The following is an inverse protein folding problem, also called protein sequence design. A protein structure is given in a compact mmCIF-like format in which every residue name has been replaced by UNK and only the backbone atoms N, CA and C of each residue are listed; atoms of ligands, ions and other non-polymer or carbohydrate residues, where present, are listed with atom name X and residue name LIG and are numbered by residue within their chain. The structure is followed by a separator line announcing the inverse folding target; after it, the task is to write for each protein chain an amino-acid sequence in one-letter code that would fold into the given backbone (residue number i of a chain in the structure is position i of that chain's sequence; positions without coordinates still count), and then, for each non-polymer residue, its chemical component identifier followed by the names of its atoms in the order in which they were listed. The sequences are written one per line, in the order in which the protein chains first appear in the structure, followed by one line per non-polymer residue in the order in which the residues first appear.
data_IF_345891883838
#
_entry.id   IF_345891883838
#
_cell.length_a   1.000
_cell.length_b   1.000
_cell.length_c   1.000
_cell.angle_alpha   90.00
_cell.angle_beta   90.00
_cell.angle_gamma   90.00
#
_symmetry.space_group_name_H-M   'P 1'
#
loop_
_entity.id
_entity.type
_entity.pdbx_description
1 polymer ?
#
# COMPACT_ATOMS: atom_id res chain seq x y z
N UNK A 1 10.26 5.83 13.40
CA UNK A 1 9.01 5.11 13.33
C UNK A 1 9.13 4.57 15.17
N UNK A 2 9.95 4.68 15.23
CA UNK A 2 10.33 3.92 16.97
C UNK A 2 9.20 4.79 17.81
N UNK A 3 9.26 5.59 17.71
CA UNK A 3 8.03 6.43 19.18
C UNK A 3 6.63 5.71 18.16
N UNK A 4 6.47 5.16 17.52
CA UNK A 4 5.15 4.85 17.76
C UNK A 4 4.63 3.38 18.60
N UNK A 5 5.61 3.01 19.01
CA UNK A 5 6.04 1.77 20.01
C UNK A 5 5.15 0.28 18.33
N UNK A 6 5.09 0.18 17.58
CA UNK A 6 5.05 -0.67 16.53
C UNK A 6 6.05 -1.35 15.85
N UNK A 7 5.79 -2.67 16.00
CA UNK A 7 7.04 -3.33 15.11
C UNK A 7 7.29 -3.05 13.17
N UNK A 8 7.99 -2.86 12.69
CA UNK A 8 7.91 -2.45 11.23
C UNK A 8 8.86 -2.94 10.85
N UNK A 9 8.90 -3.39 9.07
CA UNK A 9 10.00 -3.72 7.84
C UNK A 9 10.49 -2.57 7.42
N UNK A 10 12.00 -2.97 7.07
CA UNK A 10 12.33 -1.50 6.56
C UNK A 10 13.25 -2.78 4.94
N UNK A 11 12.37 -2.42 3.59
CA UNK A 11 13.10 -2.60 2.91
C UNK A 11 13.92 -2.11 1.61
N UNK A 12 15.26 -2.99 2.04
CA UNK A 12 16.58 -2.17 1.05
C UNK A 12 16.45 -2.06 -0.54
N UNK A 13 17.22 -1.02 -0.73
CA UNK A 13 17.27 -0.14 -2.21
C UNK A 13 17.46 -1.54 -3.43
N UNK A 14 16.75 -1.05 -4.56
CA UNK A 14 16.21 -2.08 -5.81
C UNK A 14 17.68 -2.10 -6.02
N UNK A 15 18.39 -2.93 -6.54
CA UNK A 15 17.32 -4.60 -6.99
C UNK A 15 17.19 -5.40 -5.64
N UNK A 16 17.79 -4.91 -4.59
CA UNK A 16 17.97 -5.96 -3.60
C UNK A 16 16.45 -5.76 -2.24
N UNK A 17 15.38 -4.73 -3.18
CA UNK A 17 14.37 -4.42 -2.26
C UNK A 17 13.63 -6.27 -1.58
N UNK A 18 13.63 -7.13 -1.89
CA UNK A 18 13.61 -8.51 -1.34
C UNK A 18 14.24 -8.42 -0.15
N UNK A 19 14.93 -8.27 0.50
CA UNK A 19 15.95 -7.87 1.53
C UNK A 19 15.11 -7.11 2.07
N UNK A 20 15.33 -6.92 3.61
CA UNK A 20 14.55 -6.13 4.89
C UNK A 20 14.99 -6.41 6.35
N UNK A 21 15.13 -5.26 7.26
CA UNK A 21 15.18 -5.02 8.59
C UNK A 21 13.88 -5.53 8.56
N UNK A 22 13.93 -6.11 10.01
CA UNK A 22 12.67 -6.07 10.39
C UNK A 22 12.70 -5.83 12.53
N UNK A 23 11.91 -5.06 12.63
CA UNK A 23 12.17 -5.26 14.56
C UNK A 23 10.96 -6.29 15.29
N UNK A 24 11.48 -6.52 16.20
CA UNK A 24 10.07 -7.22 17.46
C UNK A 24 10.18 -6.72 18.58
N UNK A 25 10.45 -5.50 19.30
CA UNK A 25 10.68 -4.73 20.14
C UNK A 25 9.33 -4.72 20.77
N UNK A 26 7.86 -4.57 20.41
CA UNK A 26 7.05 -4.66 20.69
C UNK A 26 6.05 -5.65 20.46
N UNK A 27 4.76 -5.81 20.98
CA UNK A 27 3.55 -6.78 20.78
C UNK A 27 3.58 -6.98 18.79
N UNK A 28 3.90 -8.51 18.94
CA UNK A 28 3.50 -8.75 17.28
C UNK A 28 2.41 -8.74 16.81
N UNK A 29 1.89 -8.31 15.97
CA UNK A 29 0.36 -8.10 15.21
C UNK A 29 0.32 -9.71 14.79
N UNK A 30 -0.40 -10.31 14.40
CA UNK A 30 -0.82 -11.64 13.86
C UNK A 30 0.23 -11.91 12.35
N UNK A 31 -0.51 -10.59 11.38
CA UNK A 31 -0.12 -10.42 10.30
C UNK A 31 1.17 -10.23 9.79
N UNK A 32 1.82 -9.59 10.78
CA UNK A 32 3.16 -9.01 11.18
C UNK A 32 3.65 -10.57 11.09
N UNK A 33 3.47 -11.22 12.20
CA UNK A 33 4.49 -12.54 12.54
C UNK A 33 4.29 -13.32 11.42
N UNK A 34 2.95 -13.12 10.88
CA UNK A 34 3.15 -13.93 9.46
C UNK A 34 3.91 -13.84 8.13
N UNK A 35 4.00 -12.44 7.69
CA UNK A 35 4.53 -11.81 6.86
C UNK A 35 6.15 -12.13 7.33
N UNK A 36 6.69 -12.39 8.11
CA UNK A 36 7.94 -12.09 8.85
C UNK A 36 8.37 -14.05 8.64
N UNK A 37 7.28 -14.65 8.93
CA UNK A 37 7.61 -16.42 8.85
C UNK A 37 7.41 -16.46 7.19
N UNK A 38 6.77 -16.11 6.57
CA UNK A 38 6.83 -15.91 5.19
C UNK A 38 8.04 -15.64 4.32
N UNK A 39 8.77 -14.77 4.67
CA UNK A 39 9.79 -13.88 4.22
C UNK A 39 11.19 -14.08 4.94
N UNK A 40 11.22 -15.22 6.02
CA UNK A 40 12.59 -14.98 6.75
C UNK A 40 13.44 -15.34 6.38
N UNK A 41 13.50 -15.39 5.03
CA UNK A 41 15.46 -15.90 4.43
C UNK A 41 15.69 -14.49 4.10
N UNK A 42 15.10 -13.50 3.85
CA UNK A 42 15.29 -12.61 3.48
C UNK A 42 15.40 -11.40 4.43
N UNK A 43 14.76 -12.04 5.93
CA UNK A 43 14.66 -10.66 6.67
C UNK A 43 16.00 -10.68 7.88
N UNK A 44 16.25 -9.23 8.16
CA UNK A 44 17.40 -9.35 9.26
C UNK A 44 16.79 -8.79 10.03
N UNK A 45 16.74 -8.84 11.68
CA UNK A 45 16.25 -8.02 12.79
C UNK A 45 17.53 -7.02 12.95
N UNK A 46 16.77 -6.01 13.82
CA UNK A 46 17.30 -4.92 14.04
C UNK A 46 16.56 -4.50 15.38
N UNK A 47 17.35 -3.72 16.44
CA UNK A 47 16.82 -3.43 17.58
C UNK A 47 17.13 -1.71 17.74
N UNK A 48 17.64 -1.18 16.76
CA UNK A 48 18.18 0.78 16.68
C UNK A 48 18.54 0.67 15.57
N UNK A 49 17.96 2.10 15.18
CA UNK A 49 18.56 2.80 13.80
C UNK A 49 20.28 2.40 13.45
N UNK A 50 21.13 2.27 14.44
CA UNK A 50 22.41 1.78 13.76
C UNK A 50 22.93 0.02 13.33
N UNK A 51 21.85 -1.12 13.20
CA UNK A 51 22.06 -1.91 12.18
C UNK A 51 21.32 -1.34 10.91
N UNK A 52 20.77 -0.62 10.47
CA UNK A 52 20.40 -0.21 9.17
C UNK A 52 21.57 0.27 8.41
N UNK A 53 21.82 -0.44 7.22
CA UNK A 53 23.11 0.01 6.12
C UNK A 53 22.07 0.36 5.28
N UNK A 54 22.77 1.07 4.25
CA UNK A 54 22.55 1.24 2.77
C UNK A 54 20.88 2.15 3.05
N UNK A 55 19.89 2.33 1.56
CA UNK A 55 18.88 3.41 1.12
C UNK A 55 18.35 2.28 1.54
N UNK A 56 16.88 2.51 2.14
CA UNK A 56 15.57 1.92 2.17
C UNK A 56 14.92 2.76 0.81
N UNK A 57 13.54 1.71 0.42
CA UNK A 57 12.60 2.21 -0.65
C UNK A 57 11.51 2.21 0.05
N UNK A 58 10.94 1.19 1.09
CA UNK A 58 9.67 1.58 1.86
C UNK A 58 10.04 0.62 3.47
N UNK A 59 9.05 1.56 4.05
CA UNK A 59 8.49 0.98 5.72
C UNK A 59 7.13 0.53 5.54
N UNK A 60 6.84 -0.57 5.87
CA UNK A 60 5.68 -1.26 6.37
C UNK A 60 5.36 -1.56 7.72
N UNK A 61 4.57 -0.94 8.58
CA UNK A 61 3.83 -1.38 9.11
C UNK A 61 2.89 -1.91 9.77
N UNK A 62 2.23 -2.70 10.29
CA UNK A 62 0.57 -3.20 10.31
C UNK A 62 0.12 -2.78 11.79
N UNK A 63 -1.13 -2.21 11.75
CA UNK A 63 -1.61 -1.56 12.52
C UNK A 63 -2.81 -2.25 12.63
N UNK A 64 -3.76 -2.58 13.78
CA UNK A 64 -5.23 -2.68 13.96
C UNK A 64 -6.16 -1.95 13.44
N UNK A 65 -7.70 -2.83 12.58
CA UNK A 65 -7.94 -1.76 12.19
C UNK A 65 -8.76 -0.63 13.39
N UNK A 66 -9.05 -0.80 14.60
CA UNK A 66 -9.08 0.03 14.75
C UNK A 66 -8.24 1.62 15.67
N UNK A 67 -6.92 0.91 15.08
CA UNK A 67 -6.28 2.07 15.01
C UNK A 67 -5.58 3.19 14.26
N UNK A 68 -7.32 3.95 14.03
CA UNK A 68 -7.63 4.80 12.73
C UNK A 68 -6.74 6.67 13.30
N UNK A 69 -7.07 6.71 14.76
CA UNK A 69 -6.32 7.58 15.06
C UNK A 69 -4.60 7.85 14.94
N UNK A 70 -3.93 6.69 14.91
CA UNK A 70 -2.68 6.37 15.27
C UNK A 70 -2.03 6.60 13.80
N UNK A 71 -2.99 5.90 12.80
CA UNK A 71 -2.98 6.30 11.13
C UNK A 71 -2.80 7.71 10.62
N UNK A 72 -3.73 8.28 11.10
CA UNK A 72 -3.62 9.98 11.12
C UNK A 72 -2.74 10.77 11.96
N UNK A 73 -2.04 10.15 12.81
CA UNK A 73 -0.51 10.58 13.41
C UNK A 73 0.36 10.55 12.87
N UNK A 74 0.79 9.40 12.00
CA UNK A 74 1.35 9.01 11.78
C UNK A 74 1.57 9.67 10.54
N UNK A 75 0.20 9.79 9.53
CA UNK A 75 0.10 10.74 8.15
C UNK A 75 0.81 12.23 8.68
N UNK A 76 0.42 12.73 9.66
CA UNK A 76 0.25 14.20 10.05
C UNK A 76 1.90 14.31 10.48
N UNK A 77 2.57 13.33 10.79
CA UNK A 77 4.25 13.34 11.42
C UNK A 77 5.13 13.25 10.34
N UNK A 78 4.78 12.55 9.27
CA UNK A 78 5.15 12.38 8.20
C UNK A 78 5.06 12.79 6.86
N UNK A 79 4.30 13.92 6.78
CA UNK A 79 3.71 14.81 5.93
C UNK A 79 4.64 14.62 4.54
N UNK A 80 6.19 14.67 4.91
CA UNK A 80 6.64 15.05 3.54
C UNK A 80 6.85 13.48 2.69
N UNK A 81 6.51 12.14 3.51
CA UNK A 81 6.34 10.96 2.97
C UNK A 81 5.01 10.63 2.35
N UNK A 82 5.31 9.78 1.38
CA UNK A 82 3.99 8.42 1.18
C UNK A 82 3.44 8.24 1.92
N UNK A 83 2.42 8.29 2.85
CA UNK A 83 2.03 7.41 3.65
C UNK A 83 0.69 6.48 3.23
N UNK A 84 0.79 5.18 2.61
CA UNK A 84 -0.08 4.22 1.62
C UNK A 84 -0.72 3.96 2.42
N UNK A 85 -2.11 3.57 2.72
CA UNK A 85 -2.97 2.51 3.76
C UNK A 85 -3.14 1.20 2.28
N UNK A 86 -3.18 0.20 2.79
CA UNK A 86 -3.85 -0.64 2.27
C UNK A 86 -4.49 -1.66 3.25
N UNK A 87 -5.43 -2.57 3.04
CA UNK A 87 -6.29 -3.55 3.30
C UNK A 87 -5.45 -4.81 3.85
N UNK A 88 -5.34 -5.17 4.51
CA UNK A 88 -4.58 -7.32 5.27
C UNK A 88 -4.73 -7.94 4.10
N UNK A 89 -3.85 -8.18 3.47
CA UNK A 89 -4.27 -9.10 2.25
C UNK A 89 -4.74 -10.44 2.82
N UNK A 90 -4.61 -11.03 4.34
CA UNK A 90 -4.79 -12.07 4.85
C UNK A 90 -6.08 -12.18 5.03
N UNK A 91 -6.35 -11.31 6.08
CA UNK A 91 -8.19 -11.64 6.55
C UNK A 91 -8.91 -10.12 6.22
N UNK A 92 -8.27 -9.28 5.86
CA UNK A 92 -8.77 -7.62 5.61
C UNK A 92 -9.23 -7.38 7.18
N UNK A 93 -8.32 -7.83 7.99
CA UNK A 93 -9.20 -6.99 9.43
C UNK A 93 -7.77 -5.72 10.21
N UNK A 94 -6.46 -5.93 9.66
CA UNK A 94 -5.54 -5.28 9.52
C UNK A 94 -5.50 -4.11 8.38
N UNK A 95 -4.65 -2.57 9.48
CA UNK A 95 -4.04 -1.89 8.38
C UNK A 95 -2.83 -1.90 7.96
N UNK A 96 -2.32 -2.24 6.59
CA UNK A 96 -0.84 -2.10 6.48
C UNK A 96 -0.67 -0.98 5.73
N UNK A 97 0.09 -0.39 6.62
CA UNK A 97 0.97 1.32 6.61
C UNK A 97 1.71 1.21 5.67
N UNK A 98 1.90 1.47 4.45
CA UNK A 98 3.61 1.49 3.40
C UNK A 98 3.78 3.10 3.36
N UNK A 99 5.30 3.65 3.55
CA UNK A 99 5.76 4.13 4.07
C UNK A 99 6.67 4.40 2.94
N UNK A 100 6.86 5.57 1.46
CA UNK A 100 8.00 5.79 1.01
C UNK A 100 8.23 7.22 0.60
N UNK A 101 9.11 7.72 -0.45
CA UNK A 101 9.95 8.71 -0.43
C UNK A 101 8.49 9.45 -0.63
N UNK A 102 8.95 10.93 -0.44
CA UNK A 102 7.70 11.89 -0.96
C UNK A 102 7.15 11.73 -2.17
N UNK A 103 6.34 11.40 -2.53
CA UNK A 103 5.59 11.32 -4.01
C UNK A 103 5.48 10.17 -4.58
N UNK A 104 5.65 8.92 -4.05
CA UNK A 104 6.32 7.33 -4.84
C UNK A 104 4.61 7.12 -4.14
N UNK A 105 3.52 6.86 -5.03
CA UNK A 105 2.21 6.59 -4.93
C UNK A 105 1.66 6.19 -6.37
N UNK A 106 1.16 5.37 -6.67
CA UNK A 106 0.90 4.54 -7.67
C UNK A 106 0.00 5.77 -8.76
N UNK A 107 -0.79 6.74 -7.79
CA UNK A 107 -1.30 8.16 -9.12
C UNK A 107 0.03 8.82 -9.39
N UNK A 108 1.04 8.91 -8.70
CA UNK A 108 2.21 9.88 -9.68
C UNK A 108 2.69 8.66 -10.83
N UNK A 109 2.82 7.56 -10.17
CA UNK A 109 3.67 6.96 -10.90
C UNK A 109 2.76 6.85 -12.51
N UNK A 110 1.67 6.30 -12.06
CA UNK A 110 0.72 6.69 -13.49
C UNK A 110 0.77 8.10 -14.18
N UNK A 111 0.37 8.55 -14.08
CA UNK A 111 0.78 10.29 -14.52
C UNK A 111 2.17 9.97 -15.03
N UNK A 112 3.52 9.96 -13.95
CA UNK A 112 4.52 9.52 -15.06
C UNK A 112 4.54 8.79 -16.17
N UNK A 113 4.15 7.69 -16.23
CA UNK A 113 4.24 6.54 -17.23
C UNK A 113 3.05 7.03 -18.65
N UNK A 114 1.81 7.83 -18.17
CA UNK A 114 0.99 8.30 -19.34
C UNK A 114 1.69 9.60 -19.71
N UNK A 115 2.62 10.76 -19.23
CA UNK A 115 3.56 10.99 -19.87
C UNK A 115 4.80 10.83 -21.06
N UNK A 116 4.99 9.79 -20.45
CA UNK A 116 5.99 9.05 -21.19
C UNK A 116 5.75 8.61 -21.85
N UNK A 117 3.94 8.06 -22.24
CA UNK A 117 3.86 7.29 -23.29
C UNK A 117 3.33 8.43 -24.09
N UNK A 118 2.89 10.24 -23.90
CA UNK A 118 2.02 10.77 -24.57
C UNK A 118 0.20 10.07 -24.13
N UNK A 119 -0.16 10.21 -23.49
CA UNK A 119 -1.27 9.56 -23.16
C UNK A 119 -1.90 10.21 -21.62
N UNK A 120 -3.28 10.75 -22.78
CA UNK A 120 -3.85 12.08 -21.90
C UNK A 120 -5.12 11.02 -21.00
N UNK A 121 -4.81 11.29 -19.56
CA UNK A 121 -5.34 10.92 -18.60
C UNK A 121 -7.10 10.18 -18.44
N UNK A 122 -7.82 11.78 -19.74
CA UNK A 122 -9.07 11.15 -20.10
C UNK A 122 -8.98 10.09 -21.42
N UNK A 123 -7.85 9.90 -21.69
CA UNK A 123 -8.14 8.35 -22.66
C UNK A 123 -7.73 6.74 -21.51
N UNK A 124 -8.07 7.43 -20.06
CA UNK A 124 -7.38 6.16 -18.79
C UNK A 124 -8.76 5.64 -18.63
N UNK A 125 -8.63 4.50 -18.34
CA UNK A 125 -9.51 4.03 -17.17
C UNK A 125 -8.98 3.01 -16.32
N UNK A 126 -9.22 3.55 -15.27
CA UNK A 126 -8.45 2.93 -14.29
C UNK A 126 -9.97 1.44 -13.31
N UNK A 127 -8.91 0.40 -12.79
CA UNK A 127 -9.97 -0.69 -11.93
C UNK A 127 -8.84 -0.55 -10.60
N UNK A 128 -9.71 -0.52 -9.44
CA UNK A 128 -8.98 -0.53 -8.10
C UNK A 128 -9.09 -1.82 -7.27
N UNK A 129 -8.92 -1.94 -6.30
CA UNK A 129 -9.40 -2.70 -5.05
C UNK A 129 -9.39 -2.04 -3.89
N UNK A 130 -8.75 -1.03 -3.77
CA UNK A 130 -8.20 -1.04 -2.31
C UNK A 130 -8.03 0.30 -1.97
N UNK A 131 -7.70 0.75 -0.92
CA UNK A 131 -7.42 2.05 -0.40
C UNK A 131 -5.50 2.99 -1.17
N UNK A 132 -5.45 1.73 -1.68
CA UNK A 132 -3.84 2.62 -2.18
C UNK A 132 -3.95 2.71 -3.56
N UNK A 133 -5.11 2.18 -4.04
CA UNK A 133 -5.76 2.62 -5.49
C UNK A 133 -6.42 4.31 -5.32
N UNK A 134 -6.53 4.77 -4.83
CA UNK A 134 -7.85 5.90 -4.90
C UNK A 134 -6.69 6.74 -5.68
N UNK A 135 -5.30 6.74 -5.22
CA UNK A 135 -4.22 8.47 -5.94
C UNK A 135 -4.28 8.21 -7.66
N UNK A 136 -4.34 6.62 -8.06
CA UNK A 136 -4.37 6.41 -9.39
C UNK A 136 -5.96 6.34 -9.79
N UNK A 137 -7.18 5.76 -9.22
CA UNK A 137 -8.24 5.91 -9.80
C UNK A 137 -8.83 7.27 -9.83
N UNK A 138 -8.67 8.49 -9.35
CA UNK A 138 -8.48 9.94 -9.00
C UNK A 138 -8.23 10.50 -10.43
N UNK A 139 -7.44 9.85 -11.13
CA UNK A 139 -6.69 10.63 -12.26
C UNK A 139 -7.48 9.68 -13.22
N UNK A 140 -7.71 8.61 -13.26
CA UNK A 140 -8.50 8.05 -14.62
C UNK A 140 -10.04 8.79 -15.10
N UNK A 141 -10.22 9.20 -16.40
CA UNK A 141 -11.72 9.19 -16.75
C UNK A 141 -12.81 8.85 -16.36
N UNK A 142 -12.17 7.28 -16.33
CA UNK A 142 -13.14 6.15 -15.87
C UNK A 142 -12.96 5.62 -14.88
N UNK A 143 -13.26 5.63 -14.06
CA UNK A 143 -12.63 4.72 -12.32
C UNK A 143 -13.86 3.85 -11.96
N UNK A 144 -13.14 2.76 -11.86
CA UNK A 144 -14.08 1.37 -11.06
C UNK A 144 -13.89 0.67 -10.13
N UNK A 145 -14.41 0.12 -9.19
CA UNK A 145 -13.76 -0.83 -7.86
C UNK A 145 -14.48 -2.25 -8.44
N UNK A 146 -13.57 -3.18 -8.08
CA UNK A 146 -14.35 -4.57 -7.65
C UNK A 146 -15.04 -4.56 -6.55
N UNK A 147 -16.14 -4.90 -6.71
CA UNK A 147 -17.51 -5.17 -5.97
C UNK A 147 -16.83 -6.03 -4.26
N UNK A 148 -16.08 -6.38 -4.19
CA UNK A 148 -15.17 -7.08 -3.02
C UNK A 148 -14.21 -5.54 -2.22
N UNK A 149 -14.24 -4.48 -2.88
CA UNK A 149 -13.31 -3.43 -2.08
C UNK A 149 -13.98 -3.14 -1.11
N UNK A 150 -13.41 -2.13 0.04
CA UNK A 150 -13.95 -1.63 1.26
C UNK A 150 -15.33 -1.17 0.82
N UNK A 151 -16.59 -1.41 1.20
CA UNK A 151 -17.73 -0.57 1.63
C UNK A 151 -17.63 0.71 1.54
N UNK A 152 -16.75 1.44 1.94
CA UNK A 152 -16.78 3.10 2.00
C UNK A 152 -16.09 3.39 0.59
N UNK A 153 -15.62 2.68 0.20
CA UNK A 153 -14.81 3.52 -1.32
C UNK A 153 -15.63 3.05 -2.05
N UNK A 154 -16.60 2.20 -2.13
CA UNK A 154 -17.25 1.90 -3.50
C UNK A 154 -18.84 2.63 -3.62
N UNK A 155 -18.76 3.48 -2.93
CA UNK A 155 -20.07 4.90 -3.09
C UNK A 155 -19.34 5.87 -3.76
N UNK A 156 -17.53 5.72 -4.22
CA UNK A 156 -17.29 6.91 -5.23
C UNK A 156 -17.19 6.41 -6.48
N UNK A 157 -16.68 5.35 -6.75
CA UNK A 157 -16.62 4.84 -8.15
C UNK A 157 -17.12 4.27 -8.64
N UNK A 158 -17.12 3.79 -9.73
CA UNK A 158 -18.32 2.75 -10.57
C UNK A 158 -18.12 0.99 -10.21
N UNK A 159 -18.85 0.40 -10.40
CA UNK A 159 -18.72 -1.02 -9.67
C UNK A 159 -18.86 -2.39 -10.77
N UNK A 160 -18.00 -3.15 -10.53
CA UNK A 160 -17.29 -4.38 -11.33
C UNK A 160 -17.92 -5.23 -10.43
N UNK A 161 -18.09 -6.58 -10.98
CA UNK A 161 -17.86 -8.06 -10.16
C UNK A 161 -16.70 -8.03 -9.58
N UNK A 162 -16.75 -8.86 -8.12
CA UNK A 162 -15.60 -9.18 -7.34
C UNK A 162 -14.78 -9.84 -8.54
N UNK A 163 -13.05 -9.48 -7.97
CA UNK A 163 -12.32 -10.55 -8.10
C UNK A 163 -12.35 -11.83 -8.60
N UNK A 164 -12.91 -12.67 -7.68
CA UNK A 164 -13.70 -13.89 -7.81
C UNK A 164 -14.27 -14.14 -8.72
N UNK A 165 -15.31 -13.17 -9.22
CA UNK A 165 -16.17 -13.36 -9.95
C UNK A 165 -16.24 -12.92 -11.42
N UNK A 166 -14.88 -12.38 -11.91
CA UNK A 166 -14.47 -11.84 -13.62
C UNK A 166 -14.58 -10.88 -13.61
N UNK A 167 -14.64 -9.86 -12.11
CA UNK A 167 -14.68 -8.34 -12.25
C UNK A 167 -13.65 -7.50 -13.24
N UNK A 168 -12.35 -8.28 -13.50
CA UNK A 168 -11.24 -7.90 -14.52
C UNK A 168 -11.99 -7.97 -15.91
N UNK A 169 -12.76 -9.19 -16.04
CA UNK A 169 -13.23 -9.46 -17.64
C UNK A 169 -14.43 -8.65 -17.75
N UNK A 170 -15.07 -8.07 -16.80
CA UNK A 170 -16.12 -7.62 -16.43
C UNK A 170 -16.19 -5.73 -16.94
N UNK A 171 -14.82 -5.04 -16.35
CA UNK A 171 -14.15 -3.99 -16.82
C UNK A 171 -13.47 -3.65 -17.84
N UNK A 172 -13.15 -4.77 -18.49
CA UNK A 172 -12.98 -4.79 -19.55
C UNK A 172 -13.86 -4.50 -20.95
N UNK A 173 -14.85 -4.70 -20.74
CA UNK A 173 -16.17 -5.18 -21.73
C UNK A 173 -17.06 -4.27 -21.82
N UNK A 174 -16.44 -2.97 -20.96
CA UNK A 174 -17.58 -1.88 -20.15
C UNK A 174 -16.47 -0.66 -21.11
N UNK A 175 -15.08 -0.65 -20.91
CA UNK A 175 -14.53 0.03 -21.23
C UNK A 175 -13.39 0.36 -23.07
N UNK A 176 -13.49 -1.50 -23.24
CA UNK A 176 -13.61 -1.55 -24.83
C UNK A 176 -14.73 -1.63 -25.52
#
# INVERSE_FOLDING_TARGET
LWEYNINFTIQREIPDNHYFYYTTLYPIHPDYQKRLATYRPFGSPIDSPAGIQGKATQFVMILDALQLRLLEKIRSDLAGYSVVRSTSPLDNRAIWLEIFAGGIHKGNSCQTLLKKLNINCKEVAGLGNDYNDIDFLDICAEAYLVANAPVNLQRHYKLVKSDKEEGFTEFISKVL
#
